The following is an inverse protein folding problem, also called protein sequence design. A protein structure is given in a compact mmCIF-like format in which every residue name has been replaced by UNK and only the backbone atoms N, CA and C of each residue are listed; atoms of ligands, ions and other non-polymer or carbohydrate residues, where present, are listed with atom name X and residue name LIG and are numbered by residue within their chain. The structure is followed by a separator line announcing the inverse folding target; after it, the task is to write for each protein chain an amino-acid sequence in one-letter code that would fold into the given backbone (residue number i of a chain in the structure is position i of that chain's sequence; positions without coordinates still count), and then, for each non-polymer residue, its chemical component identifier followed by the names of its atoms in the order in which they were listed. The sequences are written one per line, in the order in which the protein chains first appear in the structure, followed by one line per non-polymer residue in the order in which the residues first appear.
data_IF_258466850493
#
_entry.id   IF_258466850493
#
_cell.length_a   1.000
_cell.length_b   1.000
_cell.length_c   1.000
_cell.angle_alpha   90.00
_cell.angle_beta   90.00
_cell.angle_gamma   90.00
#
_symmetry.space_group_name_H-M   'P 1'
#
loop_
_entity.id
_entity.type
_entity.pdbx_description
1 polymer ?
#
# COMPACT_ATOMS: atom_id res chain seq x y z
N UNK A 1 -1.28 -5.07 -26.33
CA UNK A 1 -1.40 -3.88 -25.78
C UNK A 1 -0.53 -3.97 -24.37
N UNK A 2 0.43 -3.01 -23.93
CA UNK A 2 1.19 -2.66 -22.46
C UNK A 2 0.09 -2.37 -21.82
N UNK A 3 -0.02 -2.42 -20.23
CA UNK A 3 -0.89 -2.22 -19.37
C UNK A 3 -0.19 -0.85 -19.00
N UNK A 4 -0.74 0.22 -18.35
CA UNK A 4 -0.45 1.29 -17.88
C UNK A 4 -0.08 1.32 -15.99
N UNK A 5 1.00 1.84 -16.41
CA UNK A 5 1.60 1.83 -14.68
C UNK A 5 1.00 3.28 -14.26
N UNK A 6 0.63 3.03 -13.18
CA UNK A 6 -0.10 4.56 -12.36
C UNK A 6 1.09 4.58 -11.86
N UNK A 7 1.51 5.54 -11.08
CA UNK A 7 2.29 5.48 -10.19
C UNK A 7 1.84 7.04 -9.49
N UNK A 8 2.21 7.39 -7.88
CA UNK A 8 2.08 7.95 -6.84
C UNK A 8 3.49 8.02 -6.11
N UNK A 9 3.66 9.04 -6.53
CA UNK A 9 5.19 9.64 -6.14
C UNK A 9 5.29 10.43 -4.64
N UNK A 10 5.45 9.63 -3.26
CA UNK A 10 5.92 9.88 -1.97
C UNK A 10 6.02 11.67 -1.60
N UNK A 11 4.94 12.33 -1.04
CA UNK A 11 4.98 13.60 -0.18
C UNK A 11 5.65 13.18 0.60
N UNK A 12 7.40 13.14 0.95
CA UNK A 12 7.69 12.75 2.34
C UNK A 12 7.97 14.05 3.28
N UNK A 13 7.59 13.95 4.39
CA UNK A 13 7.81 14.62 5.89
C UNK A 13 8.05 14.14 6.80
N UNK A 14 9.65 14.02 6.91
CA UNK A 14 10.62 12.79 8.18
C UNK A 14 9.44 13.47 9.44
N UNK A 15 9.51 14.54 9.65
CA UNK A 15 8.63 14.91 11.02
C UNK A 15 7.17 13.89 11.20
N UNK A 16 6.29 14.69 9.96
CA UNK A 16 4.98 13.86 9.77
C UNK A 16 4.96 12.10 9.94
N UNK A 17 6.46 11.93 8.98
CA UNK A 17 6.73 10.16 9.41
C UNK A 17 6.74 9.53 10.74
N UNK A 18 7.43 10.30 11.65
CA UNK A 18 7.74 9.51 12.55
C UNK A 18 6.43 9.83 13.85
N UNK A 19 5.58 11.18 13.65
CA UNK A 19 4.90 11.15 14.31
C UNK A 19 3.53 9.92 14.18
N UNK A 20 3.43 9.88 12.90
CA UNK A 20 2.37 8.67 12.76
C UNK A 20 2.74 7.23 12.75
N UNK A 21 4.14 6.88 12.93
CA UNK A 21 4.58 5.58 13.19
C UNK A 21 4.85 5.38 14.68
N UNK A 22 4.96 6.56 15.68
CA UNK A 22 5.32 7.17 16.59
C UNK A 22 4.93 5.70 17.64
N UNK A 23 4.09 5.12 17.51
CA UNK A 23 2.92 4.01 18.27
C UNK A 23 3.73 2.77 18.32
N UNK A 24 4.48 2.55 17.18
CA UNK A 24 5.54 1.29 16.72
C UNK A 24 6.08 1.04 17.73
N UNK A 25 7.19 2.39 18.00
CA UNK A 25 8.71 2.51 18.60
C UNK A 25 8.20 1.52 20.03
N UNK A 26 7.16 1.73 20.56
CA UNK A 26 7.00 1.35 22.21
C UNK A 26 7.17 -0.36 22.43
N UNK A 27 7.18 -0.87 20.80
CA UNK A 27 7.31 -3.05 20.61
C UNK A 27 8.04 -3.19 19.65
N UNK A 28 8.55 -2.10 18.81
CA UNK A 28 9.75 -2.86 18.01
C UNK A 28 11.18 -2.95 18.32
N UNK A 29 11.55 -2.66 19.41
CA UNK A 29 12.98 -2.98 20.23
C UNK A 29 12.97 -2.48 21.79
N UNK A 30 13.90 -3.07 22.16
CA UNK A 30 13.93 -2.66 23.10
C UNK A 30 14.38 -1.89 24.23
N UNK A 31 15.01 -0.83 23.15
CA UNK A 31 14.72 0.75 23.48
C UNK A 31 14.47 2.22 22.73
N UNK A 32 14.24 2.77 22.49
CA UNK A 32 14.04 3.79 21.53
C UNK A 32 15.20 3.78 20.56
N UNK A 33 16.39 3.67 20.60
CA UNK A 33 16.72 3.77 19.36
C UNK A 33 17.37 2.45 18.23
N UNK A 34 16.83 1.15 19.09
CA UNK A 34 16.47 -0.04 18.41
C UNK A 34 15.74 0.28 17.59
N UNK A 35 14.44 0.78 18.12
CA UNK A 35 13.26 0.60 17.50
C UNK A 35 13.19 1.23 16.48
N UNK A 36 13.69 2.73 16.49
CA UNK A 36 13.96 3.76 15.39
C UNK A 36 15.23 3.19 14.28
N UNK A 37 15.82 2.04 14.50
CA UNK A 37 16.65 1.21 13.38
C UNK A 37 15.77 0.62 12.77
N UNK A 38 15.02 -0.14 13.22
CA UNK A 38 14.08 -1.13 12.80
C UNK A 38 12.82 -0.51 12.30
N UNK A 39 12.50 0.85 12.69
CA UNK A 39 11.56 1.25 11.79
C UNK A 39 11.87 2.12 10.31
N UNK A 40 12.81 2.30 10.76
CA UNK A 40 14.09 2.65 9.38
C UNK A 40 14.43 1.57 8.46
N UNK A 41 14.20 0.39 8.74
CA UNK A 41 14.11 -0.59 8.04
C UNK A 41 13.26 -1.06 7.70
N UNK A 42 12.07 -1.01 8.50
CA UNK A 42 10.95 -1.10 7.78
C UNK A 42 10.40 -0.36 6.66
N UNK A 43 10.57 0.96 6.60
CA UNK A 43 10.48 2.12 5.43
C UNK A 43 11.26 2.06 4.07
N UNK A 44 12.07 1.24 4.33
CA UNK A 44 13.17 0.88 3.27
C UNK A 44 12.67 -0.49 2.28
N UNK A 45 12.37 -0.76 2.46
CA UNK A 45 11.27 -1.96 2.19
C UNK A 45 10.71 -2.07 0.83
N UNK A 46 10.47 -2.79 -0.21
CA UNK A 46 10.17 -2.66 -0.96
C UNK A 46 9.31 -3.63 -1.79
N UNK A 47 7.96 -3.84 -1.09
CA UNK A 47 6.67 -4.65 -0.98
C UNK A 47 6.26 -4.56 -2.96
N UNK A 48 6.12 -6.05 -2.82
CA UNK A 48 4.72 -6.26 -4.26
C UNK A 48 4.06 -7.19 -4.23
N UNK A 49 2.62 -6.73 -4.22
CA UNK A 49 1.12 -7.83 -3.88
C UNK A 49 0.68 -7.83 -5.28
N UNK A 50 0.75 -8.96 -5.60
CA UNK A 50 -0.25 -10.18 -6.38
C UNK A 50 -1.06 -10.06 -6.30
N UNK A 51 -2.66 -9.11 -6.64
CA UNK A 51 -4.17 -9.41 -6.18
C UNK A 51 -4.23 -8.82 -5.34
N UNK A 52 -5.16 -7.69 -5.66
CA UNK A 52 -5.83 -6.49 -4.56
C UNK A 52 -7.14 -6.88 -3.65
N UNK A 53 -7.80 -8.35 -4.05
CA UNK A 53 -9.12 -8.54 -3.22
C UNK A 53 -8.79 -8.83 -1.70
N UNK A 54 -9.54 -9.88 -1.45
CA UNK A 54 -9.64 -10.19 0.11
C UNK A 54 -8.64 -9.80 1.02
N UNK A 55 -7.47 -10.35 0.37
CA UNK A 55 -6.60 -10.35 1.55
C UNK A 55 -5.43 -9.37 1.16
N UNK A 56 -4.92 -8.98 0.01
CA UNK A 56 -4.17 -8.17 -1.05
C UNK A 56 -4.01 -6.88 -0.15
N UNK A 57 -5.48 -6.15 -0.69
CA UNK A 57 -6.29 -4.93 -0.79
C UNK A 57 -5.60 -4.56 1.32
N UNK A 58 -5.96 -5.69 1.90
CA UNK A 58 -6.16 -5.16 3.68
C UNK A 58 -4.52 -4.99 4.17
N UNK A 59 -3.57 -6.05 3.07
CA UNK A 59 -2.34 -6.41 3.98
C UNK A 59 -1.99 -4.87 3.46
N UNK A 60 -2.20 -4.66 1.97
CA UNK A 60 -1.44 -2.83 1.31
C UNK A 60 -1.41 -1.92 2.24
N UNK A 61 -3.14 -1.99 3.08
CA UNK A 61 -3.42 -0.78 4.09
C UNK A 61 -2.30 -1.00 5.32
N UNK A 62 -2.89 -2.24 6.00
CA UNK A 62 -1.79 -2.49 6.67
C UNK A 62 0.13 -1.82 7.06
N UNK A 63 0.59 -2.67 5.39
CA UNK A 63 1.57 -1.89 5.47
C UNK A 63 2.37 -0.88 5.25
N UNK A 64 1.08 0.19 4.78
CA UNK A 64 1.63 1.71 4.58
C UNK A 64 1.05 1.84 6.28
N UNK A 65 0.53 1.19 6.75
CA UNK A 65 0.14 2.29 8.64
C UNK A 65 1.41 1.84 8.97
N UNK A 66 2.05 0.67 8.83
CA UNK A 66 3.30 0.45 9.74
C UNK A 66 4.23 1.00 9.12
N UNK A 67 4.73 1.71 7.61
CA UNK A 67 5.73 2.77 8.09
C UNK A 67 6.44 1.94 6.57
N UNK A 68 5.79 1.41 5.36
CA UNK A 68 6.67 1.08 4.83
C UNK A 68 6.39 2.13 3.60
N UNK A 69 7.39 2.23 2.63
CA UNK A 69 7.61 3.49 1.99
C UNK A 69 7.39 3.41 0.05
N UNK A 70 7.44 2.04 0.23
CA UNK A 70 7.23 1.71 -1.01
C UNK A 70 6.70 0.22 -1.51
N UNK A 71 5.55 0.51 -2.08
CA UNK A 71 4.26 -0.93 -2.77
C UNK A 71 4.05 -0.42 -4.05
N UNK A 72 4.22 -1.99 -4.77
CA UNK A 72 3.76 -2.31 -6.04
C UNK A 72 2.62 -3.13 -5.81
N UNK A 73 1.21 -2.72 -6.12
CA UNK A 73 -0.09 -3.42 -6.23
C UNK A 73 -0.29 -3.97 -8.05
N UNK A 74 -0.56 -5.48 -7.69
CA UNK A 74 -1.06 -5.61 -9.21
C UNK A 74 -1.97 -6.50 -9.55
N UNK A 75 -3.44 -6.50 -10.10
CA UNK A 75 -4.70 -7.42 -10.14
C UNK A 75 -4.99 -6.81 -11.74
N UNK A 76 -5.43 -8.19 -12.21
CA UNK A 76 -6.38 -7.59 -13.47
C UNK A 76 -7.34 -7.48 -13.61
N UNK A 77 -8.33 -8.04 -12.12
CA UNK A 77 -9.66 -7.96 -12.14
C UNK A 77 -10.25 -6.64 -11.50
N UNK A 78 -11.83 -6.13 -11.85
CA UNK A 78 -12.47 -5.56 -11.44
C UNK A 78 -12.94 -5.22 -10.00
N UNK A 79 -13.53 -4.85 -9.83
CA UNK A 79 -14.13 -4.63 -8.38
C UNK A 79 -16.04 -5.03 -8.85
N UNK A 80 -17.33 -6.01 -8.25
CA UNK A 80 -17.85 -6.44 -8.30
C UNK A 80 -19.15 -6.10 -7.01
N UNK A 81 -20.02 -6.14 -7.14
CA UNK A 81 -21.09 -5.36 -6.23
C UNK A 81 -20.41 -7.17 -5.01
N UNK A 82 -20.42 -8.31 -5.12
CA UNK A 82 -20.11 -9.23 -4.18
C UNK A 82 -18.91 -8.73 -3.49
N UNK A 83 -17.86 -7.95 -3.89
CA UNK A 83 -16.97 -7.69 -2.99
C UNK A 83 -16.65 -7.39 -2.02
N UNK A 84 -18.26 -6.26 -1.64
CA UNK A 84 -18.30 -5.64 -0.77
C UNK A 84 -18.00 -5.95 0.65
N UNK A 85 -18.23 -7.16 0.55
CA UNK A 85 -18.56 -8.09 1.78
C UNK A 85 -17.02 -7.84 2.41
N UNK A 86 -16.23 -8.10 1.80
CA UNK A 86 -14.47 -8.64 2.61
C UNK A 86 -13.65 -7.98 1.62
N UNK A 87 -14.10 -7.02 0.58
CA UNK A 87 -12.63 -6.54 -0.05
C UNK A 87 -12.37 -4.65 0.26
N UNK A 88 -11.12 -4.94 0.39
CA UNK A 88 -10.85 -3.50 1.44
C UNK A 88 -11.38 -2.24 0.17
N UNK A 89 -11.09 -2.14 -1.36
CA UNK A 89 -11.29 -1.21 -2.20
C UNK A 89 -12.53 -1.47 -2.41
N UNK A 90 -13.67 -2.07 -2.12
CA UNK A 90 -14.96 -2.48 -2.70
C UNK A 90 -15.79 -1.56 -1.83
N UNK A 91 -16.51 -0.80 -2.58
CA UNK A 91 -17.64 0.13 -2.16
C UNK A 91 -18.58 0.54 -3.61
N UNK A 92 -19.35 1.16 -3.15
CA UNK A 92 -20.28 1.35 -4.67
C UNK A 92 -19.76 2.24 -5.86
N UNK A 93 -18.82 3.34 -4.93
CA UNK A 93 -18.40 4.20 -5.93
C UNK A 93 -17.32 3.28 -7.09
N UNK A 94 -17.10 2.53 -6.26
CA UNK A 94 -15.35 1.27 -7.14
C UNK A 94 -16.23 0.68 -8.19
N UNK A 95 -17.45 -0.08 -7.83
CA UNK A 95 -17.95 -0.99 -8.68
C UNK A 95 -17.20 -1.27 -9.95
N UNK A 96 -16.78 -2.05 -10.93
CA UNK A 96 -16.13 -1.76 -12.54
C UNK A 96 -15.09 -1.13 -12.29
N UNK A 97 -14.38 -0.78 -11.59
CA UNK A 97 -12.93 -0.19 -11.90
C UNK A 97 -12.23 -0.93 -11.50
N UNK A 98 -10.78 -1.11 -11.34
CA UNK A 98 -9.32 -2.23 -11.38
C UNK A 98 -9.40 -2.21 -10.16
N UNK A 99 -9.42 -3.41 -9.59
CA UNK A 99 -8.81 -3.23 -8.34
C UNK A 99 -7.65 -3.04 -7.57
N UNK A 100 -6.46 -3.03 -8.68
CA UNK A 100 -5.13 -2.41 -8.35
C UNK A 100 -4.99 -0.94 -8.65
N UNK A 101 -5.80 -0.56 -9.39
CA UNK A 101 -5.77 0.83 -9.10
C UNK A 101 -6.48 1.77 -8.42
N UNK A 102 -8.04 0.73 -7.59
CA UNK A 102 -8.60 1.39 -6.77
C UNK A 102 -7.55 1.36 -5.04
N UNK A 103 -7.12 0.00 -4.75
CA UNK A 103 -6.27 0.20 -3.73
C UNK A 103 -4.77 0.93 -4.00
N UNK A 104 -4.26 0.73 -4.99
CA UNK A 104 -2.99 2.07 -5.10
C UNK A 104 -3.18 3.41 -4.47
N UNK A 105 -4.91 4.17 -5.12
CA UNK A 105 -4.99 5.22 -4.39
C UNK A 105 -5.55 5.27 -3.26
N UNK A 106 -5.74 4.67 -2.77
CA UNK A 106 -6.73 4.41 -1.58
C UNK A 106 -5.55 4.27 -0.43
N UNK A 107 -4.72 3.71 -0.70
CA UNK A 107 -3.11 3.33 0.45
C UNK A 107 -2.52 4.74 0.25
N UNK A 108 -2.60 5.42 -1.46
CA UNK A 108 -1.42 6.16 -1.04
C UNK A 108 -2.25 7.36 -0.59
N UNK A 109 -3.67 7.62 -0.71
CA UNK A 109 -4.08 8.67 0.35
C UNK A 109 -4.19 8.45 1.78
N UNK A 110 -3.56 7.62 2.50
CA UNK A 110 -3.97 7.15 3.64
C UNK A 110 -2.96 8.33 4.76
N UNK A 111 -1.52 8.56 4.09
CA UNK A 111 -0.52 9.48 4.21
C UNK A 111 0.41 10.04 3.63
N UNK A 112 0.14 10.09 2.10
CA UNK A 112 1.01 10.42 0.73
C UNK A 112 2.31 10.67 0.93
N UNK A 113 2.74 9.86 1.99
CA UNK A 113 3.99 9.88 2.11
C UNK A 113 4.86 8.32 1.53
N UNK A 114 4.36 8.01 0.42
CA UNK A 114 4.51 6.33 0.18
C UNK A 114 4.84 6.28 -0.91
N UNK A 115 5.55 5.96 -1.68
CA UNK A 115 5.38 5.39 -3.34
C UNK A 115 4.72 4.27 -4.30
N UNK A 116 3.77 4.66 -4.65
CA UNK A 116 2.97 3.07 -4.87
C UNK A 116 2.71 3.15 -6.41
N UNK A 117 2.91 2.04 -6.57
CA UNK A 117 2.98 1.59 -8.25
C UNK A 117 1.67 0.58 -8.69
N UNK A 118 0.45 1.23 -9.47
CA UNK A 118 -0.30 0.25 -9.33
C UNK A 118 -0.55 -0.16 -11.06
N UNK A 119 -0.80 -1.66 -11.17
CA UNK A 119 -0.77 -2.30 -12.84
C UNK A 119 -1.95 -2.87 -13.03
N UNK A 120 -2.59 -3.07 -13.91
CA UNK A 120 -3.83 -3.65 -14.19
C UNK A 120 -3.58 -5.47 -14.87
N UNK A 121 -2.46 -5.68 -14.31
CA UNK A 121 -2.21 -7.26 -14.60
C UNK A 121 -0.94 -7.66 -13.81
N UNK A 122 -1.00 -8.82 -14.19
CA UNK A 122 0.23 -9.93 -13.39
C UNK A 122 1.31 -10.13 -14.57
N UNK A 123 2.20 -9.08 -14.10
CA UNK A 123 3.35 -8.92 -15.60
C UNK A 123 5.10 -8.72 -14.50
N UNK A 124 5.37 -9.39 -14.29
CA UNK A 124 7.08 -9.32 -13.80
C UNK A 124 7.73 -8.05 -14.56
N UNK A 125 7.93 -7.08 -15.21
CA UNK A 125 8.07 -6.14 -15.53
C UNK A 125 7.23 -5.12 -15.70
N UNK A 126 6.52 -5.16 -15.54
CA UNK A 126 5.77 -4.11 -15.03
C UNK A 126 5.76 -3.29 -13.36
N UNK A 127 5.42 -4.53 -12.76
CA UNK A 127 5.44 -4.56 -11.08
C UNK A 127 6.98 -4.49 -10.25
#
# INVERSE_FOLDING_TARGET
MNSKVIKYTADFDEKRYWERVKRNLGWLGNNDEEAKARQKKISEVVIGIAGCGGIGGAVAERLVRLGVHHIKVADPDYFELSNINRQFGASLDNIGKNKAEVVGESIFNISKDVNVGSVAKYNDSQV
#
